data_IF_745991235887
#
_entry.id   IF_745991235887
#
_cell.length_a   1.000
_cell.length_b   1.000
_cell.length_c   1.000
_cell.angle_alpha   90.00
_cell.angle_beta   90.00
_cell.angle_gamma   90.00
#
_symmetry.space_group_name_H-M   'P 1'
#
loop_
_entity.id
_entity.type
_entity.pdbx_description
1 polymer ?
#
# COMPACT_ATOMS: atom_id res chain seq x y z
N UNK A 1 -21.90 -23.64 15.79
CA UNK A 1 -21.96 -21.73 15.96
C UNK A 1 -20.75 -21.43 14.95
N UNK A 2 -19.63 -21.49 15.38
CA UNK A 2 -18.59 -21.62 14.51
C UNK A 2 -18.56 -21.90 12.70
N UNK A 3 -19.12 -22.38 11.91
CA UNK A 3 -18.99 -23.13 11.20
C UNK A 3 -20.26 -22.17 10.48
N UNK A 4 -20.87 -21.62 11.24
CA UNK A 4 -21.81 -20.63 10.30
C UNK A 4 -21.73 -19.18 10.30
N UNK A 5 -20.75 -18.98 11.63
CA UNK A 5 -19.80 -17.41 11.11
C UNK A 5 -18.88 -17.56 10.14
N UNK A 6 -18.21 -18.61 10.18
CA UNK A 6 -16.89 -19.00 8.71
C UNK A 6 -17.65 -18.71 7.37
N UNK A 7 -19.05 -19.10 7.43
CA UNK A 7 -19.79 -18.69 5.89
C UNK A 7 -19.91 -17.28 5.69
N UNK A 8 -20.10 -16.27 6.84
CA UNK A 8 -20.54 -15.14 6.71
C UNK A 8 -19.40 -14.40 5.95
N UNK A 9 -19.91 -13.10 5.34
CA UNK A 9 -18.72 -12.39 4.90
C UNK A 9 -18.11 -11.47 5.99
N UNK A 10 -17.23 -10.99 5.77
CA UNK A 10 -16.65 -9.76 6.53
C UNK A 10 -17.18 -8.91 7.02
N UNK A 11 -18.82 -8.20 5.43
CA UNK A 11 -19.34 -7.12 6.17
C UNK A 11 -20.32 -7.40 6.93
N UNK A 12 -21.15 -8.55 6.96
CA UNK A 12 -22.38 -9.41 8.01
C UNK A 12 -21.61 -9.79 9.18
N UNK A 13 -19.97 -10.41 9.78
CA UNK A 13 -19.34 -9.90 10.77
C UNK A 13 -19.27 -9.12 11.80
N UNK A 14 -18.67 -7.82 10.95
CA UNK A 14 -18.78 -6.74 11.24
C UNK A 14 -20.13 -6.14 11.45
N UNK A 15 -21.24 -6.30 10.62
CA UNK A 15 -22.52 -5.80 10.95
C UNK A 15 -23.23 -6.33 12.32
N UNK A 16 -22.86 -7.61 13.00
CA UNK A 16 -22.88 -8.49 13.84
C UNK A 16 -22.84 -7.82 15.42
N UNK A 17 -20.95 -7.69 15.32
CA UNK A 17 -20.47 -6.71 15.82
C UNK A 17 -20.71 -5.47 16.26
N UNK A 18 -20.83 -5.00 15.07
CA UNK A 18 -21.54 -3.31 15.67
C UNK A 18 -22.62 -3.50 15.97
N UNK A 19 -23.80 -4.36 16.21
CA UNK A 19 -24.83 -4.67 16.91
C UNK A 19 -25.04 -4.75 18.17
N UNK A 20 -23.42 -5.86 18.03
CA UNK A 20 -23.26 -5.57 19.70
C UNK A 20 -22.52 -4.48 20.63
N UNK A 21 -21.75 -3.56 19.73
CA UNK A 21 -21.17 -2.72 20.00
C UNK A 21 -20.26 -3.26 20.43
N UNK A 22 -19.49 -3.98 19.83
CA UNK A 22 -18.11 -4.77 20.09
C UNK A 22 -17.26 -4.03 18.96
N UNK A 23 -16.06 -3.98 19.32
CA UNK A 23 -14.86 -3.76 18.50
C UNK A 23 -14.81 -4.14 16.78
N UNK A 24 -15.06 -3.66 15.66
CA UNK A 24 -15.08 -4.41 14.52
C UNK A 24 -13.52 -3.83 13.61
N UNK A 25 -12.54 -4.24 14.32
CA UNK A 25 -10.80 -4.15 13.98
C UNK A 25 -10.40 -6.12 13.71
N UNK A 26 -10.24 -5.77 12.43
CA UNK A 26 -9.40 -7.21 12.86
C UNK A 26 -9.10 -7.93 10.95
N UNK A 27 -8.87 -9.06 11.51
CA UNK A 27 -9.03 -9.99 10.26
C UNK A 27 -10.15 -10.82 9.89
N UNK A 28 -10.96 -12.13 9.41
CA UNK A 28 -11.79 -12.80 9.37
C UNK A 28 -11.72 -13.01 10.49
N UNK A 29 -10.43 -13.94 11.24
CA UNK A 29 -10.58 -14.83 11.84
C UNK A 29 -11.03 -13.97 13.66
N UNK A 30 -9.96 -12.59 13.68
CA UNK A 30 -10.68 -12.02 14.95
C UNK A 30 -11.74 -11.64 14.91
N UNK A 31 -12.78 -11.46 13.74
CA UNK A 31 -13.98 -10.78 14.25
C UNK A 31 -14.82 -12.14 14.61
N UNK A 32 -14.18 -13.59 14.04
CA UNK A 32 -15.15 -14.57 14.45
C UNK A 32 -15.07 -15.10 15.71
N UNK A 33 -13.60 -14.94 15.93
CA UNK A 33 -13.28 -15.30 17.51
C UNK A 33 -14.16 -14.15 18.62
N UNK A 34 -14.31 -12.73 18.49
CA UNK A 34 -14.95 -11.89 19.04
C UNK A 34 -16.32 -12.20 19.12
N UNK A 35 -16.89 -12.45 17.99
CA UNK A 35 -18.68 -13.04 18.26
C UNK A 35 -18.64 -14.45 19.06
N UNK A 36 -17.75 -15.09 18.53
CA UNK A 36 -17.59 -16.52 19.56
C UNK A 36 -17.24 -16.17 21.45
N UNK A 37 -16.78 -15.43 21.57
CA UNK A 37 -16.25 -15.01 22.67
C UNK A 37 -17.75 -14.18 23.62
N UNK A 38 -18.58 -13.52 22.80
CA UNK A 38 -20.17 -12.97 23.11
C UNK A 38 -20.91 -13.80 22.36
N UNK A 39 -21.40 -14.65 23.03
CA UNK A 39 -22.48 -15.09 22.20
C UNK A 39 -23.93 -14.52 22.00
N UNK A 40 -24.21 -13.66 23.04
CA UNK A 40 -24.85 -12.58 22.93
C UNK A 40 -24.99 -11.78 21.81
N UNK A 41 -23.92 -11.54 21.06
CA UNK A 41 -23.79 -10.83 19.60
C UNK A 41 -24.73 -12.03 18.34
N UNK A 42 -24.19 -13.39 19.01
CA UNK A 42 -24.88 -14.07 17.94
C UNK A 42 -26.35 -14.75 18.50
N UNK A 43 -26.70 -14.21 19.02
CA UNK A 43 -28.09 -14.95 19.59
C UNK A 43 -29.18 -14.88 18.31
N UNK A 44 -29.28 -13.83 17.47
CA UNK A 44 -30.02 -13.59 16.24
C UNK A 44 -30.13 -15.19 15.00
N UNK A 45 -28.44 -15.67 15.48
CA UNK A 45 -28.17 -16.60 14.41
C UNK A 45 -28.04 -17.97 14.60
N UNK A 46 -28.62 -18.26 16.05
CA UNK A 46 -29.15 -19.36 16.61
C UNK A 46 -30.51 -19.44 17.04
N UNK A 47 -31.12 -19.58 16.37
CA UNK A 47 -32.68 -20.08 16.53
C UNK A 47 -32.91 -20.78 16.95
N UNK A 48 -33.32 -20.48 18.65
CA UNK A 48 -34.00 -21.06 19.08
C UNK A 48 -33.60 -22.68 20.01
N UNK A 49 -32.87 -21.54 21.35
CA UNK A 49 -33.12 -22.87 22.29
C UNK A 49 -33.29 -22.39 23.42
N UNK A 50 -34.40 -22.77 24.48
CA UNK A 50 -34.71 -21.51 25.52
C UNK A 50 -33.91 -20.93 26.45
N UNK A 51 -34.00 -19.53 27.20
CA UNK A 51 -33.48 -18.94 28.12
C UNK A 51 -33.41 -19.36 29.46
N UNK A 52 -33.59 -18.79 30.42
CA UNK A 52 -34.15 -18.89 31.47
C UNK A 52 -34.09 -17.74 32.00
N UNK A 53 -35.00 -16.56 32.11
CA UNK A 53 -35.42 -15.33 32.40
C UNK A 53 -35.11 -15.32 34.01
N UNK A 54 -34.50 -14.42 34.45
CA UNK A 54 -34.13 -13.51 35.82
C UNK A 54 -34.52 -12.52 35.61
N UNK A 55 -35.60 -11.84 36.40
CA UNK A 55 -36.23 -10.81 36.53
C UNK A 55 -35.68 -9.41 36.72
N UNK A 56 -36.64 -8.28 36.45
CA UNK A 56 -36.16 -6.99 36.54
C UNK A 56 -36.95 -6.85 38.22
N UNK A 57 -36.53 -5.70 38.93
CA UNK A 57 -37.29 -5.03 39.40
C UNK A 57 -37.02 -3.75 39.32
N UNK A 58 -38.39 -3.16 38.31
CA UNK A 58 -38.79 -1.60 38.89
C UNK A 58 -38.79 -1.23 40.12
N UNK A 59 -38.97 -0.08 41.14
CA UNK A 59 -39.85 0.87 41.16
C UNK A 59 -39.54 2.16 40.79
N UNK A 60 -40.72 2.81 40.03
CA UNK A 60 -40.89 4.43 39.85
C UNK A 60 -41.52 4.71 40.92
N UNK A 61 -42.19 5.94 41.48
CA UNK A 61 -42.39 7.04 40.84
C UNK A 61 -41.67 8.52 41.81
N UNK A 62 -41.70 9.61 40.77
CA UNK A 62 -41.85 11.11 41.66
C UNK A 62 -41.96 11.93 40.35
N UNK A 63 -42.69 12.68 39.90
CA UNK A 63 -42.76 14.00 39.41
C UNK A 63 -41.51 15.04 39.03
N UNK A 64 -41.79 15.89 38.36
CA UNK A 64 -42.31 17.13 38.02
C UNK A 64 -41.69 17.60 36.01
N UNK A 65 -42.82 18.07 35.37
CA UNK A 65 -43.19 18.99 34.73
C UNK A 65 -41.56 19.85 34.36
N UNK A 66 -41.58 20.35 32.96
CA UNK A 66 -42.20 20.87 31.85
C UNK A 66 -41.77 21.50 30.83
N UNK A 67 -41.55 21.95 29.35
CA UNK A 67 -41.34 22.01 28.28
C UNK A 67 -40.88 23.24 28.26
N UNK A 68 -40.20 24.13 26.96
CA UNK A 68 -40.33 24.36 25.73
C UNK A 68 -38.97 23.78 24.83
N UNK A 69 -38.70 23.85 23.73
CA UNK A 69 -39.08 24.84 22.73
C UNK A 69 -38.71 24.10 21.42
N UNK A 70 -39.21 24.30 20.11
CA UNK A 70 -38.94 24.03 18.27
C UNK A 70 -37.87 24.40 18.44
N UNK A 71 -37.32 24.48 17.14
CA UNK A 71 -36.69 25.13 15.82
C UNK A 71 -35.46 24.06 15.17
N UNK A 72 -36.54 23.48 14.05
CA UNK A 72 -35.47 23.62 12.61
C UNK A 72 -35.38 25.04 11.65
N UNK A 73 -35.29 25.08 10.56
CA UNK A 73 -33.57 24.56 10.12
C UNK A 73 -32.85 25.70 9.19
N UNK A 74 -31.70 25.37 9.28
CA UNK A 74 -30.81 26.20 7.73
C UNK A 74 -29.77 25.54 7.64
N UNK A 75 -29.05 25.91 6.18
CA UNK A 75 -28.02 25.37 5.95
C UNK A 75 -27.16 27.33 5.77
N UNK A 76 -26.18 26.89 5.67
CA UNK A 76 -24.93 27.29 4.62
C UNK A 76 -23.53 27.24 5.10
N UNK A 77 -22.84 27.15 3.70
CA UNK A 77 -21.25 27.25 3.64
C UNK A 77 -21.27 28.82 3.72
N UNK A 78 -19.43 28.91 3.89
CA UNK A 78 -18.75 29.76 3.01
C UNK A 78 -17.49 29.04 2.82
N UNK A 79 -16.95 29.24 1.40
CA UNK A 79 -15.92 29.70 0.59
C UNK A 79 -15.91 30.84 -0.17
N UNK A 80 -14.69 31.79 -0.48
CA UNK A 80 -13.41 31.86 -0.21
C UNK A 80 -13.17 33.24 -0.29
N UNK A 81 -11.93 33.32 0.05
CA UNK A 81 -10.45 34.67 -0.12
C UNK A 81 -11.13 35.99 -0.41
N UNK A 82 -10.24 37.43 -0.59
CA UNK A 82 -8.37 37.24 -0.30
C UNK A 82 -8.16 38.31 0.57
N UNK A 83 -7.10 39.01 0.46
CA UNK A 83 -5.75 40.16 0.47
C UNK A 83 -5.98 40.76 1.69
N UNK A 84 -4.52 40.84 2.80
CA UNK A 84 -3.44 41.96 2.02
C UNK A 84 -2.44 42.16 3.09
N UNK A 85 -1.13 42.42 2.85
CA UNK A 85 -0.52 42.66 3.53
C UNK A 85 0.16 43.88 4.52
N UNK A 86 0.85 44.13 5.13
CA UNK A 86 1.73 44.44 4.98
C UNK A 86 3.32 44.27 5.41
N UNK A 87 4.53 44.67 5.20
CA UNK A 87 5.50 44.60 5.64
C UNK A 87 6.46 46.20 5.40
N UNK A 88 6.81 46.71 6.05
CA UNK A 88 8.27 46.27 6.68
C UNK A 88 9.15 47.33 7.58
N UNK A 89 9.69 47.12 9.10
CA UNK A 89 10.80 47.87 9.41
C UNK A 89 11.34 47.06 10.56
N UNK A 90 12.89 47.07 10.35
CA UNK A 90 14.03 47.76 10.38
C UNK A 90 14.15 48.15 11.90
N UNK A 91 15.17 47.53 12.70
CA UNK A 91 16.59 48.27 13.68
C UNK A 91 16.81 46.65 14.14
N UNK A 92 17.81 46.39 14.01
CA UNK A 92 19.85 47.30 13.92
C UNK A 92 20.10 47.16 15.45
N UNK A 93 21.02 46.03 15.37
CA UNK A 93 22.26 45.94 16.30
C UNK A 93 22.32 45.49 17.51
N UNK A 94 23.28 45.11 18.67
CA UNK A 94 24.55 44.89 18.34
C UNK A 94 24.96 43.50 18.95
N UNK A 95 25.78 42.30 18.43
CA UNK A 95 27.35 42.29 18.73
C UNK A 95 27.82 41.57 19.87
N UNK A 96 28.10 40.08 19.80
CA UNK A 96 28.87 39.86 20.16
C UNK A 96 29.31 38.67 19.65
N UNK A 97 31.30 38.75 19.08
CA UNK A 97 31.71 37.26 18.76
C UNK A 97 33.04 37.50 19.89
N UNK A 98 33.71 36.47 19.88
CA UNK A 98 35.20 35.95 18.89
C UNK A 98 34.81 34.41 18.79
N UNK A 99 35.86 34.16 17.70
CA UNK A 99 36.95 33.35 17.43
C UNK A 99 36.95 31.78 17.90
N UNK A 100 36.96 31.07 17.09
CA UNK A 100 37.93 30.55 16.43
C UNK A 100 38.10 29.47 15.26
N UNK A 101 38.51 29.37 14.48
CA UNK A 101 38.79 28.82 12.87
C UNK A 101 38.88 27.27 13.89
N UNK A 102 38.47 26.64 12.76
CA UNK A 102 39.52 25.48 11.92
C UNK A 102 39.18 25.33 10.88
N UNK A 103 39.50 25.70 9.65
CA UNK A 103 39.54 24.61 8.14
C UNK A 103 39.59 23.33 8.14
N UNK A 104 38.98 22.65 7.56
CA UNK A 104 39.35 21.73 6.64
C UNK A 104 38.27 20.99 5.90
N UNK A 105 38.94 20.95 4.39
CA UNK A 105 38.79 19.94 3.76
C UNK A 105 37.57 19.90 2.98
N UNK A 106 37.34 20.55 1.98
CA UNK A 106 36.06 20.43 1.01
C UNK A 106 36.40 19.05 0.17
N UNK A 107 36.13 18.20 1.06
CA UNK A 107 35.96 16.60 -0.04
C UNK A 107 34.12 16.22 -0.16
N UNK A 108 33.60 16.15 -1.01
CA UNK A 108 31.68 15.69 -0.74
C UNK A 108 32.05 14.20 0.13
N UNK A 109 31.64 14.84 1.08
CA UNK A 109 31.59 13.81 2.63
C UNK A 109 30.31 12.80 1.83
N UNK A 110 30.30 11.49 1.73
CA UNK A 110 29.00 11.06 1.19
C UNK A 110 27.81 10.96 1.86
N UNK A 111 26.99 11.28 1.71
CA UNK A 111 25.56 11.24 2.75
C UNK A 111 25.40 10.33 3.58
N UNK A 112 25.70 10.60 4.84
CA UNK A 112 25.09 9.29 5.78
C UNK A 112 23.93 8.92 5.55
N UNK A 113 24.12 7.71 6.03
CA UNK A 113 23.21 6.93 6.08
C UNK A 113 21.60 7.21 6.09
N UNK A 114 21.43 7.90 7.43
CA UNK A 114 20.66 8.62 7.85
C UNK A 114 19.78 9.46 6.75
N UNK A 115 20.94 10.19 6.48
CA UNK A 115 20.55 11.55 5.30
C UNK A 115 20.32 10.82 4.20
N UNK A 116 20.98 9.75 3.42
CA UNK A 116 19.98 9.35 1.89
C UNK A 116 18.46 8.33 2.80
N UNK A 117 18.43 7.72 3.89
CA UNK A 117 16.79 7.72 4.06
C UNK A 117 16.21 8.59 4.00
N UNK A 118 16.70 9.58 4.55
CA UNK A 118 15.91 10.86 4.84
C UNK A 118 15.26 11.80 3.69
N UNK A 119 16.66 11.82 2.56
CA UNK A 119 16.10 12.39 1.41
C UNK A 119 15.39 11.40 0.41
N UNK A 120 15.23 9.91 0.40
CA UNK A 120 14.29 8.90 0.08
C UNK A 120 12.94 9.35 0.63
N UNK A 121 12.85 9.23 1.80
CA UNK A 121 11.33 9.64 2.72
C UNK A 121 10.85 11.10 1.73
N UNK A 122 11.74 12.06 1.84
CA UNK A 122 10.77 13.12 0.94
C UNK A 122 11.04 13.24 -0.08
N UNK A 123 11.31 12.58 -0.88
CA UNK A 123 11.47 12.44 -2.37
C UNK A 123 9.78 11.06 -2.41
N UNK A 124 9.82 10.63 -2.07
CA UNK A 124 8.49 9.78 -1.79
C UNK A 124 7.31 10.30 -1.46
N UNK A 125 7.78 11.04 -0.32
CA UNK A 125 6.33 12.06 -0.20
C UNK A 125 6.21 13.42 -1.18
N UNK A 126 7.44 13.91 -1.65
CA UNK A 126 6.71 14.72 -2.67
C UNK A 126 6.27 14.15 -3.75
N UNK A 127 6.41 12.47 -4.12
CA UNK A 127 5.59 11.68 -4.96
C UNK A 127 4.20 11.36 -5.06
N UNK A 128 3.60 11.08 -3.11
CA UNK A 128 2.33 10.99 -3.05
C UNK A 128 2.02 12.13 -3.44
N UNK A 129 2.40 13.49 -2.92
CA UNK A 129 1.55 14.96 -2.73
C UNK A 129 1.16 14.77 -4.43
N UNK A 130 2.73 14.52 -5.64
CA UNK A 130 2.17 14.55 -6.63
C UNK A 130 0.88 13.55 -7.14
N UNK A 131 1.15 12.11 -7.30
CA UNK A 131 0.03 11.34 -7.30
C UNK A 131 -1.31 12.26 -6.87
N UNK A 132 -1.55 12.23 -5.59
CA UNK A 132 -2.89 13.15 -5.30
C UNK A 132 -3.41 14.04 -6.19
N UNK A 133 -2.01 15.10 -6.85
CA UNK A 133 -3.16 16.40 -7.44
C UNK A 133 -2.60 15.46 -8.72
N UNK A 134 -2.18 14.32 -9.33
CA UNK A 134 -2.81 14.36 -10.76
C UNK A 134 -3.92 12.49 -10.67
N UNK A 135 -4.44 12.63 -9.54
CA UNK A 135 -5.49 11.84 -9.33
C UNK A 135 -4.71 10.36 -9.82
N UNK A 136 -3.19 9.93 -9.40
CA UNK A 136 -2.75 8.48 -9.42
C UNK A 136 -3.37 8.01 -8.12
N UNK A 137 -2.90 6.53 -7.87
CA UNK A 137 -3.83 6.06 -6.99
C UNK A 137 -2.48 5.88 -6.05
N UNK A 138 -2.65 6.07 -5.09
CA UNK A 138 -1.88 6.37 -3.85
C UNK A 138 -1.28 5.21 -3.29
N UNK A 139 -1.79 3.54 -3.05
CA UNK A 139 -1.04 2.89 -2.87
C UNK A 139 -0.14 2.17 -3.15
N UNK A 140 0.75 2.80 -4.50
CA UNK A 140 1.98 2.66 -4.75
C UNK A 140 2.83 3.28 -3.77
N UNK A 141 2.68 4.72 -3.90
CA UNK A 141 3.96 5.45 -2.80
C UNK A 141 3.68 5.90 -1.68
N UNK A 142 2.62 5.32 -1.27
CA UNK A 142 2.16 5.20 0.21
C UNK A 142 3.14 4.16 0.56
N UNK A 143 3.46 2.53 0.27
CA UNK A 143 3.82 1.30 0.53
C UNK A 143 5.12 2.03 0.27
N UNK A 144 5.83 2.65 -0.58
CA UNK A 144 7.12 2.65 -0.58
C UNK A 144 7.79 3.57 0.55
N UNK A 145 6.86 4.63 1.10
CA UNK A 145 7.05 5.29 1.84
C UNK A 145 7.20 4.57 3.71
N UNK A 146 6.21 3.79 3.44
CA UNK A 146 6.14 3.05 4.98
C UNK A 146 7.17 1.72 4.99
N UNK A 147 7.34 1.47 3.88
CA UNK A 147 8.40 0.70 3.82
C UNK A 147 10.18 1.70 4.04
N UNK A 148 10.71 2.79 3.45
CA UNK A 148 11.41 3.20 3.77
C UNK A 148 11.83 4.10 5.08
N UNK A 149 10.23 4.05 5.72
CA UNK A 149 10.47 4.45 7.47
C UNK A 149 10.40 3.38 8.18
N UNK A 150 10.18 2.35 8.13
CA UNK A 150 10.29 0.92 8.73
C UNK A 150 11.78 0.11 8.68
N UNK A 151 12.08 0.07 6.77
CA UNK A 151 13.22 -0.70 7.07
C UNK A 151 14.19 -0.18 5.83
N UNK A 152 13.75 0.59 5.36
CA UNK A 152 14.67 1.19 4.73
C UNK A 152 14.27 0.98 3.22
N UNK A 153 15.14 0.84 1.82
CA UNK A 153 14.20 0.73 0.56
C UNK A 153 15.46 -0.21 0.00
N UNK A 154 15.19 -1.23 -0.30
CA UNK A 154 16.01 -1.95 -1.29
C UNK A 154 17.16 -1.14 -2.24
N UNK A 155 18.65 -1.32 -2.72
CA UNK A 155 19.21 -0.80 -3.40
C UNK A 155 18.64 -0.44 -4.89
N UNK A 156 17.98 -1.32 -5.42
CA UNK A 156 17.47 -1.39 -6.79
C UNK A 156 16.10 -0.03 -6.38
N UNK A 157 15.15 -0.96 -5.81
CA UNK A 157 14.26 0.17 -5.48
C UNK A 157 14.72 1.99 -4.94
N UNK A 158 15.97 1.97 -3.90
CA UNK A 158 16.50 3.43 -3.83
C UNK A 158 17.01 4.10 -5.05
N UNK A 159 17.37 3.48 -6.05
CA UNK A 159 17.79 4.12 -7.74
C UNK A 159 16.67 4.40 -8.38
N UNK A 160 15.80 3.66 -8.37
CA UNK A 160 14.84 3.71 -8.79
C UNK A 160 13.89 4.93 -8.58
N UNK A 161 13.63 5.33 -7.40
CA UNK A 161 13.18 6.63 -6.93
C UNK A 161 14.08 7.86 -6.69
N UNK A 162 15.53 7.32 -6.76
CA UNK A 162 16.55 9.02 -7.39
C UNK A 162 16.09 9.00 -8.73
N UNK A 163 16.28 8.04 -9.32
CA UNK A 163 15.83 8.33 -10.93
C UNK A 163 15.20 8.82 -11.52
N UNK A 164 14.20 8.44 -10.67
CA UNK A 164 13.09 9.92 -11.41
C UNK A 164 12.52 11.25 -10.54
N UNK A 165 13.47 11.16 -9.40
CA UNK A 165 13.82 12.88 -9.13
C UNK A 165 14.51 14.04 -10.23
N UNK A 166 15.40 13.04 -10.68
CA UNK A 166 16.20 13.73 -11.29
C UNK A 166 15.48 14.27 -12.90
N UNK A 167 16.14 15.64 -12.92
CA UNK A 167 15.96 16.08 -14.23
C UNK A 167 15.69 15.15 -15.69
N UNK A 168 14.58 14.82 -16.77
CA UNK A 168 15.09 14.57 -17.59
C UNK A 168 15.70 15.54 -18.33
N UNK A 169 16.77 14.71 -18.75
CA UNK A 169 18.01 15.62 -19.81
C UNK A 169 18.74 15.64 -19.16
N UNK A 170 19.76 15.33 -17.81
CA UNK A 170 20.67 15.37 -17.35
C UNK A 170 20.67 13.73 -17.33
N UNK A 171 21.62 13.10 -18.28
CA UNK A 171 22.41 12.52 -18.54
C UNK A 171 23.30 12.24 -17.30
N UNK A 172 23.25 11.62 -16.49
CA UNK A 172 24.43 10.99 -15.39
C UNK A 172 26.11 11.24 -16.02
N UNK A 173 26.48 12.00 -16.54
CA UNK A 173 28.17 12.13 -16.92
C UNK A 173 29.08 11.42 -16.24
N UNK A 174 29.07 9.79 -16.79
CA UNK A 174 30.06 9.05 -16.43
C UNK A 174 31.14 9.67 -16.74
N UNK A 175 32.34 9.64 -15.73
CA UNK A 175 33.73 10.25 -15.72
C UNK A 175 34.27 9.91 -16.62
N UNK A 176 35.11 10.49 -17.73
CA UNK A 176 35.52 9.98 -19.13
C UNK A 176 37.06 9.45 -18.56
N UNK A 177 37.26 8.29 -18.74
CA UNK A 177 38.50 7.87 -18.75
C UNK A 177 39.08 7.58 -19.65
N UNK A 178 39.65 8.13 -20.50
CA UNK A 178 40.90 8.49 -22.03
C UNK A 178 40.52 7.13 -23.07
N UNK A 179 40.21 7.84 -23.84
CA UNK A 179 40.18 7.43 -25.20
C UNK A 179 41.73 7.20 -25.45
N UNK A 180 42.20 6.51 -26.10
CA UNK A 180 42.66 7.02 -27.94
C UNK A 180 42.10 5.93 -28.90
N UNK A 181 40.91 6.86 -29.64
CA UNK A 181 41.47 6.71 -31.18
C UNK A 181 41.47 5.94 -32.13
N UNK A 182 40.63 4.87 -32.48
CA UNK A 182 40.57 3.99 -33.42
C UNK A 182 39.18 4.35 -34.28
N UNK A 183 39.31 4.61 -35.89
CA UNK A 183 38.14 4.91 -36.58
C UNK A 183 37.26 3.49 -36.60
N UNK A 184 36.00 3.61 -36.88
CA UNK A 184 34.80 3.24 -37.73
C UNK A 184 34.04 1.50 -37.10
N UNK A 185 32.98 1.59 -37.10
CA UNK A 185 31.81 0.94 -37.78
C UNK A 185 30.69 0.90 -36.81
N UNK A 186 29.38 0.66 -37.67
CA UNK A 186 27.86 0.71 -37.18
C UNK A 186 28.46 -0.91 -36.29
N UNK A 187 26.98 -0.63 -35.40
CA UNK A 187 26.33 -2.48 -34.77
C UNK A 187 27.50 -2.88 -34.00
N UNK A 188 27.10 -3.49 -32.87
CA UNK A 188 27.63 -4.63 -32.09
C UNK A 188 26.53 -4.72 -31.11
N UNK A 189 25.86 -5.27 -30.48
CA UNK A 189 25.02 -6.07 -29.44
C UNK A 189 26.78 -6.88 -28.91
N UNK A 190 26.73 -6.69 -27.64
CA UNK A 190 28.15 -7.30 -27.18
C UNK A 190 27.97 -9.12 -27.25
N UNK A 191 28.64 -9.63 -27.78
CA UNK A 191 28.72 -11.59 -27.87
C UNK A 191 28.97 -11.86 -26.46
N UNK A 192 28.22 -11.88 -25.74
CA UNK A 192 28.10 -12.64 -24.37
C UNK A 192 28.84 -13.90 -24.45
N UNK A 193 29.84 -13.99 -24.07
CA UNK A 193 30.65 -15.52 -24.33
C UNK A 193 30.05 -16.69 -23.96
N UNK A 194 30.45 -17.88 -24.39
CA UNK A 194 29.71 -19.02 -24.27
C UNK A 194 29.82 -19.70 -22.77
N UNK A 195 30.51 -19.17 -22.16
CA UNK A 195 30.78 -18.95 -20.42
C UNK A 195 29.80 -18.52 -19.73
N UNK A 196 29.50 -17.15 -20.09
CA UNK A 196 28.50 -16.30 -19.61
C UNK A 196 27.07 -16.52 -19.57
N UNK A 197 27.02 -17.46 -20.91
CA UNK A 197 25.44 -17.86 -21.17
C UNK A 197 25.26 -19.39 -20.28
N UNK A 198 26.25 -20.33 -20.28
CA UNK A 198 26.57 -21.83 -19.24
C UNK A 198 26.30 -20.87 -18.11
N UNK A 199 27.21 -20.08 -17.29
CA UNK A 199 26.94 -19.88 -15.85
C UNK A 199 25.40 -18.79 -15.78
N UNK A 200 24.70 -17.94 -16.93
CA UNK A 200 23.00 -18.20 -16.63
C UNK A 200 22.17 -19.00 -16.63
N UNK A 201 22.47 -19.92 -17.42
CA UNK A 201 21.54 -21.04 -17.79
C UNK A 201 21.77 -21.74 -16.15
N UNK A 202 22.64 -22.07 -15.43
CA UNK A 202 22.76 -22.44 -14.27
C UNK A 202 22.19 -21.83 -13.08
N UNK A 203 21.93 -20.57 -13.13
CA UNK A 203 21.67 -20.11 -12.18
C UNK A 203 20.50 -19.71 -12.22
N UNK A 204 19.77 -19.92 -13.94
CA UNK A 204 18.01 -19.91 -13.67
C UNK A 204 17.78 -21.77 -13.40
N UNK A 205 18.35 -22.56 -13.70
CA UNK A 205 18.30 -23.82 -12.68
C UNK A 205 17.87 -23.49 -11.69
N UNK A 206 18.94 -22.87 -10.73
CA UNK A 206 19.16 -23.07 -9.43
C UNK A 206 17.93 -21.81 -8.59
N UNK A 207 17.06 -21.17 -9.34
CA UNK A 207 16.51 -20.40 -9.12
C UNK A 207 15.09 -20.97 -9.65
N UNK A 208 14.70 -21.91 -10.72
CA UNK A 208 13.89 -22.53 -11.08
C UNK A 208 13.07 -23.98 -9.98
N UNK A 209 14.01 -24.04 -9.35
CA UNK A 209 14.32 -25.70 -8.17
C UNK A 209 13.60 -24.80 -6.95
N UNK A 210 14.61 -23.31 -6.39
CA UNK A 210 14.31 -22.30 -5.45
C UNK A 210 12.88 -21.88 -5.78
N UNK A 211 12.13 -21.92 -6.79
CA UNK A 211 10.70 -21.33 -7.28
C UNK A 211 10.31 -22.36 -7.32
N UNK A 212 10.22 -23.78 -7.47
CA UNK A 212 9.75 -25.17 -7.24
C UNK A 212 9.35 -25.22 -5.62
N UNK A 213 10.37 -25.65 -5.02
CA UNK A 213 10.28 -25.59 -3.57
C UNK A 213 9.72 -24.78 -2.70
N UNK A 214 9.71 -23.41 -3.17
CA UNK A 214 8.85 -22.22 -2.78
C UNK A 214 7.63 -22.75 -2.97
N UNK A 215 7.14 -23.23 -4.34
CA UNK A 215 5.82 -23.23 -4.70
C UNK A 215 5.18 -24.57 -3.78
N UNK A 216 6.02 -25.47 -3.69
CA UNK A 216 5.97 -26.66 -2.56
C UNK A 216 5.46 -26.26 -1.35
N UNK A 217 6.06 -25.29 -0.76
CA UNK A 217 6.14 -25.07 0.39
C UNK A 217 5.02 -23.73 0.58
N UNK A 218 4.44 -23.33 -0.16
CA UNK A 218 3.19 -22.49 -0.01
C UNK A 218 1.93 -23.10 -1.10
N UNK A 219 2.23 -23.98 -0.91
CA UNK A 219 0.93 -25.15 -1.71
C UNK A 219 0.29 -25.12 -3.06
N UNK A 220 1.47 -24.01 -3.67
CA UNK A 220 0.93 -23.78 -5.09
C UNK A 220 1.44 -24.44 -6.39
N UNK A 221 2.21 -25.60 -5.93
CA UNK A 221 1.85 -26.91 -6.57
C UNK A 221 0.29 -27.56 -6.79
N UNK A 222 -0.22 -26.93 -7.98
CA UNK A 222 -1.68 -27.54 -8.26
C UNK A 222 -1.25 -28.98 -8.54
N UNK A 223 -1.00 -29.89 -7.93
CA UNK A 223 -1.55 -31.34 -8.57
C UNK A 223 -2.56 -31.17 -9.07
N UNK A 224 -2.47 -31.53 -11.00
CA UNK A 224 -3.44 -31.64 -11.35
C UNK A 224 -4.54 -32.77 -11.10
N UNK A 225 -5.34 -32.56 -10.25
CA UNK A 225 -5.68 -33.85 -9.76
C UNK A 225 -6.68 -33.81 -11.20
N UNK A 226 -7.16 -35.62 -11.75
CA UNK A 226 -7.54 -35.34 -12.75
C UNK A 226 -9.71 -34.71 -12.64
N UNK A 227 -10.18 -34.32 -11.32
CA UNK A 227 -11.26 -33.11 -11.29
C UNK A 227 -10.73 -31.99 -11.68
N UNK A 228 -9.68 -31.11 -11.57
CA UNK A 228 -9.65 -29.66 -11.48
C UNK A 228 -9.33 -29.37 -13.39
N UNK A 229 -8.95 -30.73 -14.21
CA UNK A 229 -8.82 -30.78 -15.42
C UNK A 229 -10.05 -31.16 -16.23
N UNK A 230 -10.69 -31.81 -15.35
CA UNK A 230 -12.34 -31.53 -15.90
C UNK A 230 -13.14 -30.33 -15.71
N UNK A 231 -13.18 -29.88 -14.21
CA UNK A 231 -13.32 -28.36 -14.24
C UNK A 231 -13.15 -27.18 -15.04
N UNK A 232 -11.71 -27.20 -14.71
CA UNK A 232 -10.80 -26.30 -16.27
C UNK A 232 -11.96 -26.49 -17.37
N UNK A 233 -11.81 -27.41 -17.92
CA UNK A 233 -12.88 -28.45 -19.07
C UNK A 233 -14.11 -27.56 -19.26
N UNK A 234 -14.87 -27.99 -17.80
CA UNK A 234 -16.36 -27.58 -17.88
C UNK A 234 -16.59 -25.82 -17.88
N UNK A 235 -15.58 -25.32 -16.94
CA UNK A 235 -15.49 -23.81 -17.30
C UNK A 235 -14.73 -23.31 -18.73
N UNK A 236 -14.51 -23.75 -19.27
CA UNK A 236 -13.75 -23.67 -20.89
C UNK A 236 -15.07 -23.73 -21.62
N UNK A 237 -15.59 -24.86 -21.64
CA UNK A 237 -16.58 -25.25 -22.62
C UNK A 237 -18.12 -23.93 -22.03
N UNK A 238 -18.40 -23.98 -21.10
CA UNK A 238 -18.94 -22.92 -20.30
C UNK A 238 -19.00 -21.18 -20.84
N UNK A 239 -17.54 -20.70 -21.12
CA UNK A 239 -17.06 -19.29 -21.32
C UNK A 239 -16.17 -19.27 -22.92
N UNK A 240 -16.27 -20.33 -22.89
CA UNK A 240 -15.15 -19.94 -24.40
C UNK A 240 -15.72 -20.16 -25.54
N UNK A 241 -17.01 -20.25 -25.41
CA UNK A 241 -17.97 -20.15 -26.50
C UNK A 241 -18.32 -18.81 -27.19
N UNK A 242 -18.09 -17.62 -26.30
CA UNK A 242 -18.83 -16.39 -26.30
C UNK A 242 -17.46 -15.39 -26.82
N UNK A 243 -16.41 -16.03 -27.27
CA UNK A 243 -14.99 -14.84 -27.54
C UNK A 243 -14.56 -15.33 -28.97
N UNK A 244 -15.45 -16.42 -29.87
CA UNK A 244 -15.07 -17.11 -31.08
C UNK A 244 -15.56 -16.85 -32.31
N UNK A 245 -17.11 -15.62 -32.53
CA UNK A 245 -17.62 -16.02 -33.52
C UNK A 245 -18.38 -14.81 -33.83
N UNK A 246 -18.02 -13.60 -33.65
CA UNK A 246 -18.74 -12.20 -33.96
C UNK A 246 -17.65 -11.38 -34.87
N UNK A 247 -16.86 -11.94 -36.02
CA UNK A 247 -16.03 -10.94 -36.45
C UNK A 247 -16.30 -11.98 -38.08
N UNK A 248 -17.23 -11.76 -38.66
CA UNK A 248 -17.29 -12.07 -39.97
C UNK A 248 -18.96 -12.14 -40.50
N UNK A 249 -19.51 -10.69 -40.76
CA UNK A 249 -20.51 -10.40 -41.99
C UNK A 249 -20.54 -8.67 -42.10
N UNK A 250 -19.43 -8.53 -42.97
CA UNK A 250 -19.70 -7.20 -43.76
C UNK A 250 -18.96 -7.57 -44.73
N UNK A 251 -19.69 -8.44 -46.05
CA UNK A 251 -19.67 -8.03 -47.46
C UNK A 251 -20.71 -7.91 -48.28
#
# INVERSE_FOLDING_TARGET
>A
MESKLQSLKVAELKALLTSAGLAVSGNKPDLIQRLLENPAATASLGGGEEAPAVASPAPAPAATAAPPTVSQPATSTPTPAPASAPAPAADTLAAASPTTAETSATQPSEPSEEERRQQLIAELEKRKARAAKFGQPLGEAERKLERAIKFGLDPTEEANVAKLGQALGIKSSKPASTKPAAAAAKESKPKETEEQKQARSTELEVEKEKARKRAERFGIVTKETPEEVERKRKREAKFGASNGEEKKVKT
#
